data_IF_936421102948
#
_entry.id   IF_936421102948
#
_cell.length_a   1.000
_cell.length_b   1.000
_cell.length_c   1.000
_cell.angle_alpha   90.00
_cell.angle_beta   90.00
_cell.angle_gamma   90.00
#
_symmetry.space_group_name_H-M   'P 1'
#
loop_
_entity.id
_entity.type
_entity.pdbx_description
1 polymer ?
#
# COMPACT_ATOMS: atom_id res chain seq x y z
N UNK A 1 4.46 -82.80 -42.65
CA UNK A 1 4.93 -81.05 -43.00
C UNK A 1 4.00 -80.46 -43.02
N UNK A 2 3.51 -79.45 -41.85
CA UNK A 2 2.39 -79.05 -41.57
C UNK A 2 3.20 -77.91 -41.05
N UNK A 3 4.24 -77.07 -41.10
CA UNK A 3 4.92 -75.89 -40.92
C UNK A 3 4.35 -74.48 -41.54
N UNK A 4 4.21 -74.32 -42.59
CA UNK A 4 4.40 -73.27 -43.56
C UNK A 4 2.94 -72.65 -43.64
N UNK A 5 1.85 -72.56 -43.28
CA UNK A 5 0.71 -72.57 -43.06
C UNK A 5 0.08 -71.54 -41.70
N UNK A 6 0.92 -72.08 -40.14
CA UNK A 6 0.81 -71.21 -39.29
C UNK A 6 1.90 -69.63 -39.12
N UNK A 7 3.20 -69.75 -39.94
CA UNK A 7 3.62 -68.86 -40.27
C UNK A 7 3.25 -67.65 -40.95
N UNK A 8 2.46 -67.99 -42.26
CA UNK A 8 1.74 -67.25 -43.12
C UNK A 8 0.69 -66.56 -42.37
N UNK A 9 -0.35 -66.83 -41.21
CA UNK A 9 -1.35 -66.85 -40.79
C UNK A 9 -1.08 -65.42 -39.42
N UNK A 10 0.08 -65.64 -38.88
CA UNK A 10 0.89 -65.03 -37.89
C UNK A 10 1.36 -63.35 -39.15
N UNK A 11 2.15 -63.80 -39.88
CA UNK A 11 2.82 -62.67 -40.80
C UNK A 11 1.43 -61.46 -40.90
N UNK A 12 0.14 -62.56 -41.77
CA UNK A 12 -0.60 -61.81 -42.42
C UNK A 12 -1.22 -60.62 -41.07
N UNK A 13 -1.36 -61.23 -40.12
CA UNK A 13 -2.32 -60.84 -38.94
C UNK A 13 -0.79 -58.96 -38.38
N UNK A 14 0.60 -59.57 -38.11
CA UNK A 14 0.81 -58.94 -37.94
C UNK A 14 1.09 -57.51 -38.86
N UNK A 15 0.86 -58.17 -40.23
CA UNK A 15 0.97 -56.81 -40.92
C UNK A 15 -0.78 -55.71 -40.98
N UNK A 16 -1.90 -56.96 -40.56
CA UNK A 16 -3.33 -56.09 -40.24
C UNK A 16 -3.04 -55.18 -39.88
N UNK A 17 -2.26 -55.84 -38.15
CA UNK A 17 -2.13 -54.83 -37.37
C UNK A 17 -1.39 -53.38 -37.38
N UNK A 18 0.01 -53.66 -38.57
CA UNK A 18 0.50 -52.70 -38.61
C UNK A 18 0.09 -51.58 -39.67
N UNK A 19 -1.39 -52.11 -40.07
CA UNK A 19 -1.88 -51.46 -41.01
C UNK A 19 -3.30 -50.58 -40.22
N UNK A 20 -3.81 -51.31 -39.28
CA UNK A 20 -4.28 -50.37 -38.34
C UNK A 20 -3.75 -49.59 -37.49
N UNK A 21 -2.74 -49.60 -36.71
CA UNK A 21 -1.76 -48.37 -36.08
C UNK A 21 -1.00 -47.58 -37.08
N UNK A 22 -1.11 -47.80 -38.25
CA UNK A 22 -0.52 -46.66 -39.29
C UNK A 22 -2.09 -46.03 -39.62
N UNK A 23 -3.17 -46.05 -39.46
CA UNK A 23 -4.59 -45.54 -39.89
C UNK A 23 -4.81 -44.75 -38.89
N UNK A 24 -4.35 -45.69 -37.36
CA UNK A 24 -4.62 -44.35 -35.96
C UNK A 24 -3.77 -43.80 -35.82
N UNK A 25 -2.67 -43.81 -36.14
CA UNK A 25 -1.43 -42.74 -36.19
C UNK A 25 -1.42 -41.54 -37.16
N UNK A 26 -2.37 -41.66 -38.36
CA UNK A 26 -2.46 -40.66 -39.20
C UNK A 26 -3.16 -40.28 -38.80
N UNK A 27 -4.31 -41.02 -38.08
CA UNK A 27 -5.39 -39.40 -37.84
C UNK A 27 -5.53 -39.15 -36.32
N UNK A 28 -4.59 -39.36 -35.27
CA UNK A 28 -4.30 -38.76 -34.67
C UNK A 28 -2.94 -37.51 -35.09
N UNK A 29 -2.45 -37.87 -36.11
CA UNK A 29 -1.58 -37.01 -36.45
C UNK A 29 -2.52 -35.39 -37.88
N UNK A 30 -3.35 -36.31 -38.23
CA UNK A 30 -4.19 -35.27 -38.21
C UNK A 30 -5.35 -34.27 -37.27
N UNK A 31 -5.58 -34.66 -36.13
CA UNK A 31 -5.99 -34.25 -35.21
C UNK A 31 -5.30 -33.15 -34.38
N UNK A 32 -4.19 -33.59 -34.15
CA UNK A 32 -2.69 -32.54 -33.59
C UNK A 32 -2.42 -31.74 -34.59
N UNK A 33 -2.76 -32.08 -35.54
CA UNK A 33 -2.96 -30.30 -37.02
C UNK A 33 -3.61 -29.24 -36.83
N UNK A 34 -4.78 -29.81 -36.24
CA UNK A 34 -6.17 -29.06 -36.19
C UNK A 34 -5.90 -28.55 -34.86
N UNK A 35 -5.52 -28.76 -33.91
CA UNK A 35 -5.11 -28.25 -32.31
C UNK A 35 -4.46 -27.44 -32.48
N UNK A 36 -3.06 -27.46 -33.28
CA UNK A 36 -1.91 -26.87 -33.22
C UNK A 36 -2.51 -25.69 -34.13
N UNK A 37 -3.05 -25.61 -35.47
CA UNK A 37 -3.96 -24.69 -36.11
C UNK A 37 -4.65 -23.59 -34.97
N UNK A 38 -5.57 -24.19 -34.61
CA UNK A 38 -5.99 -23.82 -33.24
C UNK A 38 -5.45 -22.72 -32.08
N UNK A 39 -4.14 -23.03 -31.39
CA UNK A 39 -4.32 -22.73 -30.85
C UNK A 39 -2.98 -21.67 -31.24
N UNK A 40 -2.48 -21.87 -32.54
CA UNK A 40 -1.68 -20.50 -33.02
C UNK A 40 -2.20 -19.53 -33.45
N UNK A 41 -3.85 -19.64 -33.72
CA UNK A 41 -4.73 -18.76 -34.13
C UNK A 41 -5.16 -18.13 -32.63
N UNK A 42 -5.34 -18.74 -32.06
CA UNK A 42 -5.82 -18.19 -30.22
C UNK A 42 -4.49 -17.31 -29.69
N UNK A 43 -3.01 -17.61 -29.79
CA UNK A 43 -2.14 -17.27 -29.68
C UNK A 43 -1.72 -15.74 -30.35
N UNK A 44 -1.90 -15.70 -31.93
CA UNK A 44 -2.11 -14.27 -32.23
C UNK A 44 -2.87 -13.44 -31.55
N UNK A 45 -4.20 -13.68 -31.51
CA UNK A 45 -5.18 -12.96 -31.15
C UNK A 45 -5.33 -12.41 -29.46
N UNK A 46 -4.56 -13.33 -28.51
CA UNK A 46 -4.51 -12.56 -27.32
C UNK A 46 -3.04 -11.74 -27.29
N UNK A 47 -2.47 -11.92 -28.04
CA UNK A 47 -1.04 -11.08 -28.76
C UNK A 47 -1.39 -10.12 -28.75
N UNK A 48 -2.27 -9.60 -30.12
CA UNK A 48 -3.15 -8.25 -30.45
C UNK A 48 -3.86 -7.78 -29.36
N UNK A 49 -4.43 -8.52 -28.35
CA UNK A 49 -5.15 -7.74 -27.46
C UNK A 49 -4.37 -7.43 -26.44
N UNK A 50 -3.35 -8.05 -26.07
CA UNK A 50 -2.17 -7.75 -25.04
C UNK A 50 -1.95 -6.21 -25.44
N UNK A 51 -1.28 -6.03 -26.83
CA UNK A 51 -0.67 -4.78 -27.27
C UNK A 51 -1.37 -4.04 -27.31
N UNK A 52 -2.76 -4.07 -27.14
CA UNK A 52 -4.05 -3.31 -27.50
C UNK A 52 -4.30 -2.75 -26.24
N UNK A 53 -4.32 -3.78 -25.17
CA UNK A 53 -4.78 -3.35 -23.99
C UNK A 53 -3.33 -2.47 -22.95
N UNK A 54 -1.94 -2.95 -23.43
CA UNK A 54 -1.18 -2.22 -22.90
C UNK A 54 -1.26 -0.54 -22.65
N UNK A 55 -1.43 -0.22 -21.97
CA UNK A 55 -1.78 1.59 -21.95
C UNK A 55 -0.58 1.53 -21.65
N UNK A 56 -0.08 2.36 -23.32
CA UNK A 56 1.63 2.68 -23.32
C UNK A 56 2.24 2.90 -22.27
N UNK A 57 2.77 1.91 -21.77
CA UNK A 57 4.05 2.45 -20.40
C UNK A 57 5.00 3.40 -20.30
N UNK A 58 5.18 3.89 -21.67
CA UNK A 58 5.62 5.60 -21.80
C UNK A 58 4.65 6.38 -21.86
N UNK A 59 3.24 6.41 -21.75
CA UNK A 59 1.84 7.24 -21.08
C UNK A 59 1.98 7.01 -19.26
N UNK A 60 2.41 5.66 -18.93
CA UNK A 60 2.32 5.81 -17.56
C UNK A 60 3.98 6.63 -16.87
N UNK A 61 4.56 6.39 -17.49
CA UNK A 61 5.98 7.11 -17.12
C UNK A 61 5.91 8.19 -16.80
N UNK A 62 5.39 8.94 -18.41
CA UNK A 62 5.36 10.54 -18.36
C UNK A 62 4.35 11.35 -17.32
N UNK A 63 3.21 10.57 -16.78
CA UNK A 63 2.11 11.21 -15.94
C UNK A 63 2.76 10.83 -14.55
N UNK A 64 3.90 9.72 -14.21
CA UNK A 64 4.45 9.57 -12.90
C UNK A 64 5.63 10.65 -13.07
N UNK A 65 6.49 11.06 -14.21
CA UNK A 65 7.10 11.99 -14.28
C UNK A 65 6.92 13.11 -13.67
N UNK A 66 5.52 13.40 -14.24
CA UNK A 66 4.87 14.84 -14.15
C UNK A 66 3.99 15.34 -12.93
N UNK A 67 4.31 13.99 -13.04
CA UNK A 67 3.35 13.84 -10.93
C UNK A 67 4.53 14.07 -9.89
N UNK A 68 5.65 13.87 -10.42
CA UNK A 68 6.61 13.78 -9.15
C UNK A 68 7.61 14.84 -9.27
N UNK A 69 7.63 15.64 -10.63
CA UNK A 69 7.76 17.16 -10.85
C UNK A 69 6.36 18.03 -9.72
N UNK A 70 5.78 17.82 -9.91
CA UNK A 70 4.64 18.82 -9.51
C UNK A 70 4.70 18.85 -8.03
N UNK A 71 5.05 17.68 -6.96
CA UNK A 71 5.38 17.21 -5.84
C UNK A 71 6.43 18.00 -5.37
N UNK A 72 7.42 17.55 -5.99
CA UNK A 72 8.63 18.00 -5.86
C UNK A 72 8.79 20.08 -5.47
N UNK A 73 8.00 20.48 -6.59
CA UNK A 73 7.95 21.80 -6.98
C UNK A 73 6.52 22.30 -4.88
N UNK A 74 7.31 22.32 -3.86
CA UNK A 74 6.71 22.73 -3.02
C UNK A 74 7.22 24.26 -3.28
N UNK A 75 5.67 25.02 -3.22
CA UNK A 75 5.64 25.97 -3.35
C UNK A 75 5.99 26.77 -2.18
N UNK A 76 7.15 27.83 -2.34
CA UNK A 76 7.73 28.02 -1.02
C UNK A 76 6.59 29.46 -0.38
N UNK A 77 5.16 29.66 -0.44
CA UNK A 77 4.36 30.39 -0.08
C UNK A 77 3.50 29.39 0.96
N UNK A 78 3.64 27.76 0.52
CA UNK A 78 2.68 26.52 1.46
C UNK A 78 3.74 26.69 2.85
N UNK A 79 5.08 26.62 2.55
CA UNK A 79 6.24 26.39 3.62
C UNK A 79 5.95 27.32 4.07
N UNK A 80 5.62 28.72 4.19
CA UNK A 80 5.70 29.82 4.93
C UNK A 80 4.67 29.87 5.60
N UNK A 81 3.13 29.09 4.73
CA UNK A 81 1.63 29.32 5.59
C UNK A 81 1.78 28.06 6.61
N UNK A 82 2.39 26.78 6.11
CA UNK A 82 2.38 25.66 7.17
C UNK A 82 3.56 26.28 8.56
N UNK A 83 4.72 26.97 8.20
CA UNK A 83 5.22 27.56 9.63
C UNK A 83 4.33 28.53 10.72
N UNK A 84 3.52 29.01 9.59
CA UNK A 84 2.58 29.99 10.22
C UNK A 84 1.43 29.45 11.35
N UNK A 85 0.79 28.14 10.26
CA UNK A 85 -0.20 27.63 10.89
C UNK A 85 0.86 26.88 12.26
N UNK A 86 2.23 26.15 12.13
CA UNK A 86 2.42 25.27 12.91
C UNK A 86 2.65 26.59 14.66
N UNK A 87 3.60 27.53 13.59
CA UNK A 87 3.49 28.99 15.02
C UNK A 87 2.25 28.81 15.73
N UNK A 88 1.20 29.12 15.16
CA UNK A 88 -0.60 29.14 15.28
C UNK A 88 -0.42 28.21 16.70
N UNK A 89 -0.51 26.66 16.26
CA UNK A 89 -0.50 25.46 16.43
C UNK A 89 0.47 25.33 18.05
N UNK A 90 1.56 25.73 18.34
CA UNK A 90 1.94 25.75 19.69
C UNK A 90 1.81 27.18 20.21
N UNK A 91 1.46 28.11 19.60
CA UNK A 91 0.69 29.19 20.54
C UNK A 91 -0.91 28.57 21.00
N UNK A 92 -1.46 28.36 20.26
CA UNK A 92 -2.91 27.78 20.79
C UNK A 92 -2.74 26.89 22.05
N UNK A 93 -1.72 25.65 21.85
CA UNK A 93 -1.57 24.61 22.78
C UNK A 93 -1.15 25.25 24.29
N UNK A 94 0.21 25.90 24.62
CA UNK A 94 0.22 26.83 25.40
C UNK A 94 -0.72 27.75 25.99
N UNK A 95 -1.62 28.79 25.06
CA UNK A 95 -2.47 29.21 25.77
C UNK A 95 -3.67 28.46 26.24
N UNK A 96 -4.07 27.24 26.07
CA UNK A 96 -4.97 26.44 26.30
C UNK A 96 -4.48 25.84 27.70
N UNK A 97 -3.15 25.58 27.50
CA UNK A 97 -2.81 25.25 28.85
C UNK A 97 -2.96 26.22 30.23
N UNK A 98 -2.72 27.36 29.75
CA UNK A 98 -2.53 28.73 31.06
C UNK A 98 -4.37 28.80 31.11
N UNK A 99 -5.08 28.70 30.28
CA UNK A 99 -6.24 28.80 30.50
C UNK A 99 -6.92 27.76 31.46
N UNK A 100 -6.35 26.52 31.56
CA UNK A 100 -6.96 25.36 32.19
C UNK A 100 -5.97 25.91 33.69
N UNK A 101 -4.80 26.24 33.59
CA UNK A 101 -4.05 26.69 35.14
C UNK A 101 -4.86 27.72 35.85
N UNK A 102 -5.64 28.28 34.84
CA UNK A 102 -6.55 29.30 35.95
C UNK A 102 -7.83 28.67 36.12
N UNK A 103 -7.89 28.06 35.81
CA UNK A 103 -9.31 27.20 36.72
C UNK A 103 -8.97 26.47 37.87
N UNK A 104 -9.35 27.03 38.62
CA UNK A 104 -8.56 26.85 40.60
C UNK A 104 -8.54 25.54 40.86
N UNK A 105 -9.43 24.22 40.09
CA UNK A 105 -8.93 22.89 40.65
C UNK A 105 -9.15 22.16 39.56
N UNK A 106 -7.73 22.08 38.94
CA UNK A 106 -7.46 21.34 37.94
C UNK A 106 -5.78 20.94 38.46
N UNK A 107 -5.01 19.87 38.53
CA UNK A 107 -3.71 18.94 38.90
C UNK A 107 -3.10 19.15 37.33
N UNK A 108 -1.83 18.97 37.44
CA UNK A 108 -1.39 19.15 36.42
C UNK A 108 -1.35 17.70 35.32
N UNK A 109 -1.78 16.51 35.75
CA UNK A 109 -2.45 15.51 35.37
C UNK A 109 -4.25 15.63 34.24
N UNK A 110 -4.72 16.53 35.43
CA UNK A 110 -6.23 16.82 34.47
C UNK A 110 -5.96 17.64 33.32
N UNK A 111 -4.62 18.42 33.51
CA UNK A 111 -4.54 19.29 32.60
C UNK A 111 -4.01 18.65 31.39
N UNK A 112 -3.32 17.80 31.65
CA UNK A 112 -2.78 16.77 30.66
C UNK A 112 -3.55 15.81 29.48
N UNK A 113 -4.54 15.45 30.98
CA UNK A 113 -5.68 14.65 30.33
C UNK A 113 -6.96 15.63 29.24
N UNK A 114 -7.30 16.49 29.77
CA UNK A 114 -8.10 17.87 28.47
C UNK A 114 -7.06 17.97 27.69
N UNK A 115 -6.01 17.82 27.48
CA UNK A 115 -5.17 18.41 26.24
C UNK A 115 -4.86 17.43 25.39
N UNK A 116 -4.50 16.41 25.63
CA UNK A 116 -4.04 14.85 25.20
C UNK A 116 -4.97 13.72 24.48
N UNK A 117 -6.22 14.20 25.57
CA UNK A 117 -7.36 13.28 25.33
C UNK A 117 -8.41 13.40 24.93
N UNK A 118 -8.94 14.69 25.56
CA UNK A 118 -10.02 15.34 25.25
C UNK A 118 -9.65 16.06 23.50
N UNK A 119 -9.23 17.14 24.06
CA UNK A 119 -9.05 18.39 23.06
C UNK A 119 -7.61 17.49 21.98
N UNK A 120 -7.47 16.33 22.10
CA UNK A 120 -6.53 15.71 21.31
C UNK A 120 -5.28 17.17 19.89
N UNK A 121 -4.74 17.82 21.25
CA UNK A 121 -4.27 19.13 20.71
C UNK A 121 -2.82 18.76 20.29
N UNK A 122 -1.82 17.51 21.20
CA UNK A 122 -0.83 17.25 21.30
C UNK A 122 -0.53 15.86 21.77
N UNK A 123 0.61 15.44 21.53
CA UNK A 123 0.89 14.20 22.11
C UNK A 123 1.82 14.85 23.54
N UNK A 124 1.99 13.58 24.24
CA UNK A 124 1.98 13.91 25.87
C UNK A 124 3.77 14.12 25.97
N UNK A 125 4.63 13.83 25.33
CA UNK A 125 5.74 14.88 25.33
C UNK A 125 5.82 16.14 24.69
N UNK A 126 5.09 16.57 23.59
CA UNK A 126 5.16 17.86 23.33
C UNK A 126 4.33 18.71 24.06
N UNK A 127 3.53 18.73 25.04
CA UNK A 127 2.47 18.40 26.32
C UNK A 127 3.54 19.47 27.35
N UNK A 128 4.64 18.32 27.69
CA UNK A 128 5.37 18.66 29.26
C UNK A 128 6.70 19.12 28.72
N UNK A 129 6.94 18.92 27.31
CA UNK A 129 8.15 20.35 26.58
C UNK A 129 7.31 21.73 27.05
N UNK A 130 5.90 21.78 26.48
CA UNK A 130 5.77 23.47 27.04
C UNK A 130 4.99 23.33 28.16
N UNK A 131 4.45 22.66 28.97
CA UNK A 131 4.66 23.11 30.84
C UNK A 131 6.48 23.62 30.94
N UNK A 132 6.88 22.72 30.99
CA UNK A 132 8.50 23.50 31.44
C UNK A 132 8.90 24.22 30.62
N UNK A 133 8.13 24.70 29.53
CA UNK A 133 8.70 25.99 28.87
C UNK A 133 7.72 27.57 29.60
N UNK A 134 7.06 26.49 30.06
CA UNK A 134 6.01 27.99 30.73
C UNK A 134 6.90 28.04 32.16
N UNK A 135 7.16 27.55 32.93
CA UNK A 135 7.59 27.56 33.98
C UNK A 135 8.91 27.91 33.93
N UNK A 136 9.94 28.09 33.27
CA UNK A 136 10.79 28.51 33.34
C UNK A 136 11.12 29.87 32.54
N UNK A 137 9.61 30.55 32.22
CA UNK A 137 9.14 31.52 32.08
C UNK A 137 8.29 32.44 33.01
N UNK A 138 8.17 31.75 34.24
CA UNK A 138 7.65 32.10 35.22
C UNK A 138 6.13 32.43 35.11
N UNK A 139 5.47 31.87 34.07
CA UNK A 139 3.62 32.09 33.60
C UNK A 139 3.31 31.27 34.26
N UNK A 140 3.46 29.99 34.89
CA UNK A 140 3.10 28.88 35.88
C UNK A 140 4.14 28.52 36.60
N UNK A 141 3.88 28.38 37.86
CA UNK A 141 4.31 27.67 39.24
C UNK A 141 3.39 26.47 39.59
N UNK A 142 4.79 25.39 40.28
CA UNK A 142 3.42 24.33 40.85
C UNK A 142 3.72 24.53 42.56
N UNK A 143 2.48 24.47 42.94
CA UNK A 143 1.79 24.09 44.19
C UNK A 143 1.61 22.78 44.73
N UNK A 144 2.38 22.81 45.71
CA UNK A 144 1.63 21.39 46.25
C UNK A 144 0.37 21.73 47.00
N UNK A 145 -0.66 21.33 46.88
CA UNK A 145 -2.21 20.88 47.65
C UNK A 145 -2.49 19.24 48.13
N UNK A 146 -2.56 19.01 49.42
CA UNK A 146 -2.94 17.79 49.66
C UNK A 146 -2.37 16.69 49.49
N UNK A 147 -0.97 16.73 48.69
CA UNK A 147 -0.08 15.56 48.09
C UNK A 147 -0.42 15.76 46.69
N UNK A 148 -0.99 16.60 46.19
CA UNK A 148 -1.12 16.83 44.92
C UNK A 148 -0.58 18.00 44.38
N UNK A 149 0.01 18.01 42.90
CA UNK A 149 0.71 18.89 42.47
C UNK A 149 0.29 19.94 41.20
N UNK A 150 -0.25 20.85 41.50
CA UNK A 150 -1.41 22.18 40.92
C UNK A 150 -0.34 23.02 40.30
N UNK A 151 -1.18 23.23 38.92
CA UNK A 151 -0.09 24.17 38.09
C UNK A 151 -1.00 25.42 38.36
N UNK A 152 -0.44 26.61 38.82
CA UNK A 152 -1.00 27.97 39.18
C UNK A 152 -0.51 28.87 37.80
N UNK A 153 -1.49 29.40 37.28
CA UNK A 153 -0.67 30.30 37.01
C UNK A 153 -0.09 32.27 36.87
N UNK A 154 1.33 32.41 36.88
CA UNK A 154 1.58 34.12 38.08
C UNK A 154 1.53 34.85 37.54
#
# INVERSE_FOLDING_TARGET
MSGGNIDKKLLKNSFEKIKKDIRELNQELLELKKEHKRVLEENINLRKELKNSSLDQNTIKEIVSETIKNIKQEDPYKKKVYRKIKRNKKYIIKNRIIELANKRNLTLPEIRDIIIEEDRLCSKATFYRYVNKLKKKQILDEAELEDKTIIIKI
#
